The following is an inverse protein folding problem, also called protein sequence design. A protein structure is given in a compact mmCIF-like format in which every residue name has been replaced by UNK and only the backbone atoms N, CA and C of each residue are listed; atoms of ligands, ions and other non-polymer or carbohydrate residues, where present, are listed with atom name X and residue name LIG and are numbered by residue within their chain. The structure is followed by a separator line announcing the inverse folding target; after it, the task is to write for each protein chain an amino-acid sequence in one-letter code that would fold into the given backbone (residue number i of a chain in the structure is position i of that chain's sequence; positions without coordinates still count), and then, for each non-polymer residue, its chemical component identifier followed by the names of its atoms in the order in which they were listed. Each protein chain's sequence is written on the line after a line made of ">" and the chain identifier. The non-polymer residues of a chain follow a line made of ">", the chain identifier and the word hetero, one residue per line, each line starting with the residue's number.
data_IF_503655415937
#
_entry.id   IF_503655415937
#
_cell.length_a   1.000
_cell.length_b   1.000
_cell.length_c   1.000
_cell.angle_alpha   90.00
_cell.angle_beta   90.00
_cell.angle_gamma   90.00
#
_symmetry.space_group_name_H-M   'P 1'
#
loop_
_entity.id
_entity.type
_entity.pdbx_description
1 polymer ?
#
# COMPACT_ATOMS: atom_id res chain seq x y z
N UNK A 1 -25.81 -0.60 13.86
CA UNK A 1 -25.64 -1.53 12.62
C UNK A 1 -24.78 -1.09 11.31
N UNK A 2 -23.16 -0.12 11.35
CA UNK A 2 -22.47 0.59 10.86
C UNK A 2 -21.16 0.13 11.12
N UNK A 3 -20.72 -0.40 10.80
CA UNK A 3 -19.21 -1.52 11.16
C UNK A 3 -19.12 -2.70 10.47
N UNK A 4 -19.23 -3.33 9.89
CA UNK A 4 -19.40 -4.55 8.83
C UNK A 4 -18.86 -4.44 7.88
N UNK A 5 -17.28 -4.51 7.97
CA UNK A 5 -16.48 -4.81 6.58
C UNK A 5 -17.22 -5.32 5.29
N UNK A 6 -17.14 -4.78 3.87
CA UNK A 6 -17.82 -5.83 3.04
C UNK A 6 -17.53 -7.22 2.58
N UNK A 7 -16.32 -7.59 3.31
CA UNK A 7 -15.92 -8.73 3.19
C UNK A 7 -15.73 -10.01 4.58
N UNK A 8 -16.60 -10.48 4.75
CA UNK A 8 -16.96 -11.66 5.96
C UNK A 8 -16.37 -12.38 6.27
N UNK A 9 -15.59 -12.93 5.32
CA UNK A 9 -14.50 -14.13 4.71
C UNK A 9 -13.41 -14.28 5.71
N UNK A 10 -12.90 -12.69 5.62
CA UNK A 10 -11.54 -12.51 5.97
C UNK A 10 -11.56 -11.85 7.71
N UNK A 11 -12.67 -12.05 7.84
CA UNK A 11 -12.84 -10.70 9.42
C UNK A 11 -13.29 -11.93 10.52
N UNK A 12 -12.91 -12.80 11.15
CA UNK A 12 -13.99 -13.60 12.39
C UNK A 12 -13.74 -12.30 13.75
N UNK A 13 -15.10 -12.02 13.88
CA UNK A 13 -15.54 -11.50 15.05
C UNK A 13 -14.14 -12.08 16.31
N UNK A 14 -12.98 -11.22 17.05
CA UNK A 14 -12.24 -11.53 18.23
C UNK A 14 -13.19 -11.73 19.08
N UNK A 15 -13.57 -12.71 19.88
CA UNK A 15 -14.41 -13.00 20.75
C UNK A 15 -13.62 -12.05 22.23
N UNK A 16 -12.89 -11.35 22.92
CA UNK A 16 -12.09 -11.20 23.18
C UNK A 16 -10.63 -10.67 22.56
N UNK A 17 -9.70 -9.80 23.18
CA UNK A 17 -8.05 -9.71 23.44
C UNK A 17 -7.66 -11.14 23.44
N UNK A 18 -7.15 -11.43 22.30
CA UNK A 18 -6.06 -12.62 22.30
C UNK A 18 -5.04 -12.71 23.57
N UNK A 19 -4.84 -13.71 23.95
CA UNK A 19 -3.68 -14.14 25.51
C UNK A 19 -2.26 -13.35 24.78
N UNK A 20 -2.00 -13.63 23.53
CA UNK A 20 -1.04 -13.31 23.12
C UNK A 20 -0.38 -11.27 22.95
N UNK A 21 -1.68 -10.67 23.13
CA UNK A 21 -2.19 -9.11 23.37
C UNK A 21 -0.99 -8.76 24.15
N UNK A 22 -1.06 -9.19 25.43
CA UNK A 22 -0.17 -7.86 26.17
C UNK A 22 1.21 -8.52 26.23
N UNK A 23 1.72 -9.59 25.59
CA UNK A 23 3.25 -10.05 25.00
C UNK A 23 3.44 -8.91 23.71
N UNK A 24 2.48 -8.80 22.94
CA UNK A 24 2.85 -8.34 21.86
C UNK A 24 2.92 -6.48 22.31
N UNK A 25 2.00 -5.85 22.84
CA UNK A 25 1.74 -4.82 23.29
C UNK A 25 1.79 -4.98 25.00
N UNK A 26 3.11 -4.57 25.44
CA UNK A 26 3.62 -4.77 26.78
C UNK A 26 2.93 -3.21 27.70
N UNK A 27 3.13 -2.48 26.45
CA UNK A 27 2.47 -0.76 27.29
C UNK A 27 1.28 -0.83 27.31
N UNK A 28 0.57 -1.82 26.72
CA UNK A 28 -0.95 -1.34 26.20
C UNK A 28 -0.75 -0.93 24.93
N UNK A 29 -2.22 -1.47 24.23
CA UNK A 29 -2.19 -0.52 22.62
C UNK A 29 -2.44 1.14 22.84
N UNK A 30 -1.62 2.04 22.43
CA UNK A 30 -2.18 3.82 22.55
C UNK A 30 -3.45 3.77 21.76
N UNK A 31 -3.99 2.59 21.52
CA UNK A 31 -5.02 2.88 20.90
C UNK A 31 -6.48 2.95 21.45
N UNK A 32 -6.77 4.37 22.62
CA UNK A 32 -7.85 3.87 23.20
C UNK A 32 -8.66 5.31 22.49
N UNK A 33 -10.12 5.26 23.12
CA UNK A 33 -11.23 5.54 22.51
C UNK A 33 -11.26 7.20 22.32
N UNK A 34 -11.49 7.76 21.15
CA UNK A 34 -11.84 9.46 20.84
C UNK A 34 -12.84 9.84 22.46
N UNK A 35 -12.05 10.34 23.44
CA UNK A 35 -12.72 10.61 24.69
C UNK A 35 -12.71 12.26 24.99
N UNK A 36 -13.14 13.19 24.09
CA UNK A 36 -13.66 14.46 24.01
C UNK A 36 -14.29 15.10 25.37
N UNK A 37 -14.65 13.97 25.71
CA UNK A 37 -15.54 14.33 27.10
C UNK A 37 -15.06 13.49 28.26
N UNK A 38 -13.43 13.05 28.24
CA UNK A 38 -12.95 12.09 29.21
C UNK A 38 -12.15 13.45 29.58
N UNK A 39 -11.64 13.14 31.45
CA UNK A 39 -10.30 14.10 31.72
C UNK A 39 -8.90 12.96 32.18
N UNK A 40 -8.03 13.69 31.77
CA UNK A 40 -7.98 14.54 30.44
C UNK A 40 -8.77 13.91 29.26
N UNK A 41 -8.78 14.75 28.36
CA UNK A 41 -9.57 14.38 27.01
C UNK A 41 -8.35 13.73 26.28
N UNK A 42 -8.79 12.64 25.78
CA UNK A 42 -7.83 11.68 25.00
C UNK A 42 -8.49 11.95 23.31
N UNK A 43 -7.26 12.17 22.61
CA UNK A 43 -7.74 12.24 21.22
C UNK A 43 -6.78 11.36 20.16
N UNK A 44 -7.42 9.95 20.96
CA UNK A 44 -6.11 8.97 20.23
C UNK A 44 -7.00 8.37 19.05
N UNK A 45 -6.46 8.24 17.90
CA UNK A 45 -7.08 8.09 16.38
C UNK A 45 -7.13 6.59 16.05
N UNK A 46 -7.96 5.85 16.44
CA UNK A 46 -8.69 4.72 15.80
C UNK A 46 -8.61 4.50 14.32
N UNK A 47 -9.49 5.18 14.05
CA UNK A 47 -9.95 5.83 12.31
C UNK A 47 -10.21 7.18 12.43
N UNK A 48 -9.29 7.78 11.66
CA UNK A 48 -9.48 9.38 12.24
C UNK A 48 -10.82 9.65 11.47
N UNK A 49 -11.91 10.03 12.48
CA UNK A 49 -12.96 10.30 12.07
C UNK A 49 -14.49 9.01 12.49
N UNK A 50 -13.45 7.77 13.24
CA UNK A 50 -14.94 6.78 13.46
C UNK A 50 -15.38 5.76 11.79
N UNK A 51 -14.10 6.27 10.58
CA UNK A 51 -14.44 5.53 9.84
C UNK A 51 -13.63 4.41 8.88
N UNK A 52 -13.88 3.44 10.15
CA UNK A 52 -13.13 2.59 9.99
C UNK A 52 -11.32 2.14 10.10
N UNK A 53 -10.81 1.25 9.94
CA UNK A 53 -9.58 0.97 10.17
C UNK A 53 -9.07 0.84 8.56
N UNK A 54 -8.00 1.71 8.37
CA UNK A 54 -7.33 1.92 7.38
C UNK A 54 -6.37 0.53 6.86
N UNK A 55 -6.41 0.21 5.28
CA UNK A 55 -5.86 -0.59 5.04
C UNK A 55 -4.21 -0.50 4.10
N UNK A 56 -4.24 0.90 3.71
CA UNK A 56 -3.23 1.21 3.17
C UNK A 56 -2.41 2.09 4.31
N UNK A 57 -0.92 2.09 4.72
CA UNK A 57 0.06 3.00 5.29
C UNK A 57 0.95 3.37 4.82
N UNK A 58 1.17 4.38 4.72
CA UNK A 58 3.05 4.88 4.03
C UNK A 58 3.75 5.68 4.43
N UNK A 59 4.82 6.18 4.77
CA UNK A 59 5.84 6.89 5.35
C UNK A 59 5.98 8.39 4.31
N UNK A 60 5.76 9.61 4.17
CA UNK A 60 6.40 10.57 3.54
C UNK A 60 6.27 11.77 3.69
N UNK A 61 7.36 12.69 3.52
CA UNK A 61 7.32 13.71 4.13
C UNK A 61 6.77 14.36 5.28
N UNK A 62 8.26 13.16 6.11
CA UNK A 62 7.86 12.53 7.48
C UNK A 62 6.50 12.91 8.45
N UNK A 63 5.40 12.25 7.83
CA UNK A 63 4.24 11.85 7.63
C UNK A 63 3.84 10.33 7.81
N UNK A 64 3.28 10.32 8.74
CA UNK A 64 2.50 8.34 8.63
C UNK A 64 1.48 9.32 7.76
N UNK A 65 0.96 8.68 6.55
CA UNK A 65 -0.08 8.45 5.60
C UNK A 65 -0.77 7.23 6.03
N UNK A 66 -2.25 7.32 6.13
CA UNK A 66 -3.13 6.11 6.52
C UNK A 66 -3.95 6.45 5.68
N UNK A 67 -4.79 5.38 4.43
CA UNK A 67 -5.57 5.80 3.52
C UNK A 67 -6.42 4.33 3.23
N UNK A 68 -7.29 4.25 2.32
CA UNK A 68 -8.27 3.58 2.27
C UNK A 68 -8.94 3.07 3.34
N UNK A 69 -10.13 3.90 4.06
CA UNK A 69 -10.58 3.50 5.06
C UNK A 69 -12.36 3.20 4.69
N UNK A 70 -12.86 1.59 4.65
CA UNK A 70 -14.27 1.33 4.27
C UNK A 70 -15.15 2.86 4.40
N UNK A 71 -15.49 3.79 5.33
CA UNK A 71 -16.20 4.69 5.08
C UNK A 71 -15.36 5.87 4.15
N UNK A 72 -14.06 5.86 3.90
CA UNK A 72 -13.72 7.07 3.11
C UNK A 72 -12.48 6.14 2.03
N UNK A 73 -12.60 5.67 1.06
CA UNK A 73 -12.37 4.78 0.03
C UNK A 73 -11.27 5.44 -0.32
N UNK A 74 -11.10 6.80 -0.44
CA UNK A 74 -10.51 7.73 -1.43
C UNK A 74 -9.99 9.19 0.02
N UNK A 75 -9.91 8.62 0.85
CA UNK A 75 -9.65 9.85 2.34
C UNK A 75 -7.87 9.35 2.12
N UNK A 76 -6.88 10.42 2.60
CA UNK A 76 -5.85 10.08 2.81
C UNK A 76 -5.69 11.06 4.20
N UNK A 77 -4.77 10.65 5.58
CA UNK A 77 -5.15 11.20 6.69
C UNK A 77 -3.20 10.88 6.99
N UNK A 78 -2.76 12.36 7.19
CA UNK A 78 -1.26 12.47 7.29
C UNK A 78 -1.42 12.81 9.19
N UNK A 79 -0.68 11.72 9.82
CA UNK A 79 0.18 12.26 10.70
C UNK A 79 0.83 14.23 11.17
N UNK A 80 0.91 14.45 12.12
CA UNK A 80 2.08 15.45 12.90
C UNK A 80 3.37 15.18 12.27
N UNK A 81 3.84 15.83 11.66
CA UNK A 81 5.32 16.14 10.93
C UNK A 81 6.32 15.12 12.29
N UNK A 82 6.81 14.08 12.02
CA UNK A 82 8.00 13.68 13.11
C UNK A 82 6.98 13.27 14.37
N UNK A 83 5.88 13.33 14.46
CA UNK A 83 4.87 12.50 15.37
C UNK A 83 3.83 11.95 14.71
N UNK A 84 4.44 10.32 14.29
CA UNK A 84 3.75 9.33 13.55
C UNK A 84 2.19 9.06 14.41
N UNK A 85 2.46 9.23 15.48
CA UNK A 85 0.74 9.16 16.76
C UNK A 85 0.01 10.28 16.71
N UNK A 86 0.26 11.29 16.52
CA UNK A 86 -0.37 12.51 15.95
C UNK A 86 -1.25 12.55 15.32
N UNK A 87 -3.02 12.52 15.41
CA UNK A 87 -3.52 13.09 13.90
C UNK A 87 -4.35 14.23 14.25
N UNK A 88 -4.10 14.80 15.27
CA UNK A 88 -4.86 15.83 16.09
C UNK A 88 -5.49 17.40 15.13
N UNK A 89 -6.25 17.44 14.01
CA UNK A 89 -6.67 18.60 13.11
C UNK A 89 -6.07 20.00 14.07
N UNK A 90 -5.00 20.58 13.27
CA UNK A 90 -4.93 21.66 13.28
C UNK A 90 -4.99 23.04 12.06
N UNK A 91 -4.53 24.17 12.10
CA UNK A 91 -4.01 25.02 11.11
C UNK A 91 -2.34 25.09 10.62
N UNK A 92 -1.59 25.02 11.77
CA UNK A 92 -0.21 24.81 11.47
C UNK A 92 0.47 24.11 10.27
N UNK A 93 1.57 24.21 9.80
CA UNK A 93 2.13 23.50 8.31
C UNK A 93 2.22 22.54 9.00
N UNK A 94 3.08 22.29 9.99
CA UNK A 94 3.41 20.55 11.07
C UNK A 94 2.28 19.74 11.07
N UNK A 95 1.14 20.45 11.28
CA UNK A 95 -0.43 20.11 11.90
C UNK A 95 -0.72 18.73 10.85
N UNK A 96 -1.63 17.50 11.43
CA UNK A 96 -2.08 16.86 10.48
C UNK A 96 -3.41 17.03 9.78
N UNK A 97 -2.87 16.42 8.64
CA UNK A 97 -3.99 16.55 7.57
C UNK A 97 -5.00 15.67 6.98
N UNK A 98 -6.05 15.90 6.86
CA UNK A 98 -7.13 15.70 6.05
C UNK A 98 -7.16 15.59 4.54
N UNK A 99 -6.97 14.93 3.69
CA UNK A 99 -7.04 15.08 2.40
C UNK A 99 -7.98 14.01 1.77
N UNK A 100 -9.39 14.88 0.88
CA UNK A 100 -10.47 13.27 0.30
C UNK A 100 -10.06 13.83 -1.62
N UNK A 101 -9.31 13.02 -2.14
CA UNK A 101 -9.46 12.28 -3.71
C UNK A 101 -10.92 12.98 -4.41
N UNK A 102 -11.25 13.96 -4.59
CA UNK A 102 -12.19 14.22 -5.47
C UNK A 102 -12.28 13.14 -7.24
N UNK A 103 -13.42 12.34 -7.09
CA UNK A 103 -13.12 12.01 -8.38
C UNK A 103 -14.49 11.76 -9.00
N UNK A 104 -15.00 11.43 -10.27
CA UNK A 104 -16.62 11.54 -10.80
C UNK A 104 -16.69 9.76 -10.57
N UNK A 105 -16.20 9.14 -10.14
CA UNK A 105 -15.95 7.41 -10.20
C UNK A 105 -16.24 7.32 -8.63
N UNK A 106 -16.74 6.11 -8.12
CA UNK A 106 -16.47 5.79 -6.56
C UNK A 106 -15.26 5.13 -6.51
N UNK A 107 -13.67 5.25 -6.59
CA UNK A 107 -13.04 4.07 -6.17
C UNK A 107 -11.88 3.64 -5.12
N UNK A 108 -11.63 3.14 -5.05
CA UNK A 108 -10.83 2.38 -3.42
C UNK A 108 -9.46 2.77 -3.62
N UNK A 109 -8.28 3.63 -3.10
CA UNK A 109 -7.41 3.27 -2.49
C UNK A 109 -6.77 1.93 -2.18
N UNK A 110 -5.98 0.86 -2.96
CA UNK A 110 -5.08 -0.28 -3.09
C UNK A 110 -4.00 -0.51 -2.68
N UNK A 111 -3.38 0.73 -2.74
CA UNK A 111 -2.01 0.44 -2.69
C UNK A 111 -1.51 2.19 -2.62
N UNK A 112 0.07 2.20 -2.13
CA UNK A 112 0.57 3.54 -2.33
C UNK A 112 1.88 3.26 -1.68
N UNK A 113 3.16 3.78 -2.44
CA UNK A 113 4.61 3.72 -2.41
C UNK A 113 4.88 5.45 -2.67
N UNK A 114 6.00 5.53 -1.68
CA UNK A 114 6.42 7.03 -1.37
C UNK A 114 7.67 6.89 -2.48
N UNK A 115 7.87 7.95 -3.51
CA UNK A 115 8.96 8.16 -4.30
C UNK A 115 9.20 9.57 -4.51
N UNK A 116 9.60 10.10 -5.38
CA UNK A 116 9.74 11.62 -5.68
C UNK A 116 8.48 11.76 -5.40
N UNK A 117 7.41 11.43 -5.57
CA UNK A 117 5.18 11.62 -5.41
C UNK A 117 5.12 10.29 -4.68
N UNK A 118 3.72 10.91 -3.74
CA UNK A 118 3.27 9.86 -3.24
C UNK A 118 2.32 9.07 -4.53
N UNK A 119 2.69 7.85 -5.09
CA UNK A 119 2.00 7.17 -5.88
C UNK A 119 0.92 6.52 -5.31
N UNK A 120 -0.23 6.57 -5.63
CA UNK A 120 -1.57 5.91 -4.81
C UNK A 120 -2.42 5.04 -6.20
N UNK A 121 -1.97 3.68 -5.98
CA UNK A 121 -2.99 3.05 -6.95
C UNK A 121 -4.47 2.82 -6.22
N UNK A 122 -5.34 3.04 -7.65
CA UNK A 122 -6.72 2.64 -6.92
C UNK A 122 -7.04 1.76 -7.62
N UNK A 123 -8.49 1.41 -7.50
CA UNK A 123 -9.34 0.76 -8.84
C UNK A 123 -10.18 1.22 -10.04
N UNK A 124 -9.80 2.50 -10.78
CA UNK A 124 -10.02 3.45 -11.58
C UNK A 124 -9.31 4.12 -11.87
N UNK A 125 -7.21 3.42 -11.63
CA UNK A 125 -6.78 4.73 -12.09
C UNK A 125 -5.55 4.79 -10.78
N UNK A 126 -4.00 5.13 -11.46
CA UNK A 126 -3.17 6.10 -10.16
C UNK A 126 -3.36 7.26 -10.25
N UNK A 127 -2.78 7.69 -9.14
CA UNK A 127 -2.88 9.00 -8.97
C UNK A 127 -1.54 9.83 -8.30
N UNK A 128 -0.78 10.22 -8.56
CA UNK A 128 0.08 11.54 -7.88
C UNK A 128 -0.27 12.07 -6.78
N UNK A 129 -0.03 12.27 -5.45
CA UNK A 129 -0.21 12.77 -4.10
C UNK A 129 1.72 14.09 -4.27
N UNK A 130 1.27 14.87 -4.45
CA UNK A 130 2.26 15.90 -4.20
C UNK A 130 2.03 17.38 -3.22
N UNK A 131 2.90 18.07 -3.23
CA UNK A 131 2.70 19.71 -2.74
C UNK A 131 3.48 20.30 -3.49
N UNK A 132 3.59 21.66 -3.13
CA UNK A 132 4.31 22.62 -3.87
C UNK A 132 6.03 22.78 -3.00
N UNK A 133 6.13 22.60 -1.74
CA UNK A 133 6.86 22.85 -1.14
C UNK A 133 6.78 21.32 0.21
N UNK A 134 5.93 21.60 0.67
CA UNK A 134 6.05 20.39 1.90
C UNK A 134 4.52 20.11 2.00
N UNK A 135 4.19 18.94 1.95
CA UNK A 135 2.56 18.74 2.57
C UNK A 135 2.24 18.97 4.16
N UNK A 136 1.10 19.61 3.96
CA UNK A 136 0.53 20.58 4.85
C UNK A 136 -0.84 20.78 4.94
N UNK A 137 -1.72 20.93 6.01
CA UNK A 137 -3.12 20.47 5.91
C UNK A 137 -3.72 21.09 4.85
N UNK A 138 -3.02 23.00 4.41
CA UNK A 138 -3.77 23.92 3.17
C UNK A 138 -2.43 23.14 1.98
N UNK A 139 -1.93 22.59 1.92
CA UNK A 139 -1.34 22.36 0.38
C UNK A 139 -1.12 20.87 -0.07
N UNK A 140 -1.74 20.32 -0.28
CA UNK A 140 -2.21 18.92 -0.61
C UNK A 140 -2.99 18.97 -2.49
N UNK A 141 -2.43 18.70 -3.26
CA UNK A 141 -2.92 18.13 -4.71
C UNK A 141 -2.61 16.88 -4.92
N UNK A 142 -3.78 16.71 -5.38
CA UNK A 142 -3.58 14.79 -6.17
C UNK A 142 -4.54 14.71 -7.63
N UNK A 143 -3.18 14.32 -8.24
CA UNK A 143 -3.31 14.68 -9.25
C UNK A 143 -3.55 12.76 -10.34
N UNK A 144 -4.67 12.60 -11.09
CA UNK A 144 -4.55 11.38 -12.12
C UNK A 144 -3.30 11.53 -12.70
N UNK A 145 -2.95 9.88 -13.03
CA UNK A 145 -1.94 9.55 -13.76
C UNK A 145 -2.22 8.72 -14.73
N UNK A 146 -3.11 8.07 -14.38
CA UNK A 146 -3.57 6.74 -15.67
C UNK A 146 -4.74 6.29 -15.64
N UNK A 147 -5.54 5.46 -16.16
CA UNK A 147 -6.67 4.64 -15.68
C UNK A 147 -6.27 3.18 -15.20
N UNK A 148 -5.20 2.72 -15.14
CA UNK A 148 -5.07 1.25 -14.68
C UNK A 148 -5.36 1.04 -13.58
N UNK A 149 -5.93 0.12 -13.60
CA UNK A 149 -7.05 -0.41 -12.50
C UNK A 149 -6.27 -1.39 -11.44
N UNK A 150 -5.89 -1.18 -10.17
CA UNK A 150 -5.41 -1.96 -9.34
C UNK A 150 -6.23 -2.74 -8.54
N UNK A 151 -4.92 -4.16 -8.02
CA UNK A 151 -5.57 -5.32 -7.35
C UNK A 151 -5.48 -4.78 -6.09
N UNK A 152 -6.16 -5.46 -4.83
CA UNK A 152 -5.91 -4.95 -3.61
C UNK A 152 -4.54 -5.68 -2.78
N UNK A 153 -3.72 -5.47 -3.16
CA UNK A 153 -2.48 -6.02 -2.59
C UNK A 153 -1.18 -4.98 -3.17
N UNK A 154 -0.52 -4.77 -2.15
CA UNK A 154 0.58 -3.66 -2.11
C UNK A 154 1.55 -3.90 -3.35
N UNK A 155 1.99 -2.68 -4.03
CA UNK A 155 3.14 -3.27 -5.09
C UNK A 155 4.64 -3.19 -4.36
N UNK A 156 5.54 -3.66 -5.82
CA UNK A 156 6.76 -3.86 -4.97
C UNK A 156 7.54 -2.82 -5.94
N UNK A 157 8.89 -2.03 -5.56
CA UNK A 157 9.57 -1.05 -6.41
C UNK A 157 10.90 -1.34 -6.60
N UNK A 158 11.60 -1.35 -7.52
CA UNK A 158 12.54 -1.49 -8.45
C UNK A 158 13.20 -0.37 -8.79
N UNK A 159 13.88 0.07 -8.38
CA UNK A 159 14.57 1.61 -8.99
C UNK A 159 13.56 2.74 -8.65
N UNK A 160 12.98 2.92 -9.51
CA UNK A 160 12.10 3.79 -9.47
C UNK A 160 10.86 3.75 -9.99
N UNK A 161 10.42 2.23 -10.46
CA UNK A 161 9.11 1.70 -11.04
C UNK A 161 8.75 0.62 -10.07
N UNK A 162 7.18 0.92 -10.21
CA UNK A 162 6.29 0.36 -8.86
C UNK A 162 6.04 -0.51 -9.62
N UNK A 163 5.69 -2.36 -9.45
CA UNK A 163 5.14 -3.21 -9.98
C UNK A 163 4.03 -3.66 -9.28
N UNK A 164 3.00 -3.87 -9.80
CA UNK A 164 1.81 -4.21 -9.13
C UNK A 164 0.53 -5.51 -9.79
N UNK A 165 -0.17 -5.61 -8.92
CA UNK A 165 -1.07 -6.60 -9.70
C UNK A 165 -2.45 -5.93 -10.52
N UNK A 166 -2.33 -6.09 -11.67
CA UNK A 166 -3.90 -5.34 -12.63
C UNK A 166 -5.35 -6.15 -11.59
N UNK A 167 -6.17 -5.06 -11.50
CA UNK A 167 -7.65 -5.43 -10.67
C UNK A 167 -7.86 -7.20 -11.36
N UNK A 168 -8.07 -7.59 -12.57
CA UNK A 168 -8.09 -8.59 -12.77
C UNK A 168 -7.04 -9.64 -12.64
N UNK A 169 -5.66 -9.27 -11.65
CA UNK A 169 -5.49 -10.45 -11.41
C UNK A 169 -4.63 -11.38 -12.53
N UNK A 170 -4.97 -11.43 -13.54
CA UNK A 170 -4.20 -11.79 -15.12
C UNK A 170 -2.98 -11.16 -14.97
N UNK A 171 -2.91 -10.06 -15.02
CA UNK A 171 -2.03 -8.51 -15.57
C UNK A 171 -0.77 -8.53 -14.15
N UNK A 172 0.01 -8.21 -14.90
CA UNK A 172 0.82 -7.68 -13.95
C UNK A 172 1.20 -6.31 -14.73
N UNK A 173 1.43 -5.07 -13.75
CA UNK A 173 1.89 -4.10 -14.62
C UNK A 173 2.80 -3.25 -13.76
N UNK A 174 3.56 -2.09 -14.59
CA UNK A 174 4.24 -1.82 -13.88
C UNK A 174 4.03 -0.22 -14.16
N UNK A 175 4.14 0.70 -13.62
CA UNK A 175 4.18 2.23 -13.58
C UNK A 175 5.40 2.87 -13.40
N UNK A 176 5.41 3.42 -14.32
CA UNK A 176 7.00 4.82 -14.03
C UNK A 176 6.93 5.90 -14.67
N UNK A 177 7.77 6.69 -14.39
CA UNK A 177 7.37 8.11 -14.83
C UNK A 177 7.67 8.53 -16.08
N UNK A 178 7.12 8.94 -17.13
CA UNK A 178 7.49 9.54 -18.65
C UNK A 178 7.66 10.78 -18.80
N UNK A 179 8.55 11.05 -18.69
CA UNK A 179 9.05 12.55 -19.31
C UNK A 179 8.48 13.13 -19.85
N UNK A 180 8.26 12.82 -21.30
CA UNK A 180 7.97 13.54 -22.51
C UNK A 180 6.22 14.06 -22.54
N UNK A 181 5.50 13.10 -21.94
CA UNK A 181 4.29 13.55 -21.20
C UNK A 181 4.20 14.19 -19.72
N UNK A 182 4.90 13.96 -19.17
CA UNK A 182 5.18 14.40 -17.70
C UNK A 182 3.90 13.52 -16.70
N UNK A 183 3.61 12.78 -16.58
CA UNK A 183 3.11 11.77 -15.96
C UNK A 183 3.64 10.37 -16.13
N UNK A 184 2.87 9.35 -14.50
CA UNK A 184 2.94 8.09 -14.40
C UNK A 184 2.41 7.44 -15.57
N UNK A 185 3.60 6.29 -16.47
CA UNK A 185 2.58 5.51 -17.32
C UNK A 185 2.56 4.37 -16.56
N UNK A 186 1.76 3.63 -17.11
CA UNK A 186 0.93 2.21 -16.48
C UNK A 186 1.27 1.10 -17.36
N UNK A 187 2.54 0.36 -17.65
CA UNK A 187 2.30 -0.55 -18.64
C UNK A 187 2.64 -2.08 -18.60
N UNK A 188 1.85 -2.83 -18.92
CA UNK A 188 1.59 -4.48 -19.14
C UNK A 188 2.72 -5.05 -19.13
N UNK A 189 3.61 -5.20 -18.01
CA UNK A 189 5.06 -6.46 -18.14
C UNK A 189 4.59 -7.65 -18.94
N UNK A 190 3.42 -7.96 -18.39
CA UNK A 190 3.38 -9.47 -18.06
C UNK A 190 2.95 -9.85 -19.76
N UNK A 191 2.66 -9.09 -20.91
CA UNK A 191 1.97 -9.55 -22.28
C UNK A 191 2.95 -10.38 -23.01
N UNK A 192 4.32 -10.81 -22.43
CA UNK A 192 5.70 -11.49 -23.21
C UNK A 192 5.36 -12.82 -22.24
N UNK A 193 4.44 -12.85 -21.45
CA UNK A 193 4.64 -14.41 -20.61
C UNK A 193 2.48 -14.25 -19.93
N UNK A 194 2.08 -14.14 -20.75
CA UNK A 194 0.82 -14.28 -19.49
C UNK A 194 -0.27 -15.63 -19.44
N UNK A 195 0.21 -16.43 -20.58
CA UNK A 195 0.18 -18.20 -19.53
C UNK A 195 0.78 -18.14 -18.41
N UNK A 196 1.91 -17.73 -17.59
CA UNK A 196 2.38 -17.69 -16.13
C UNK A 196 1.54 -17.39 -15.30
N UNK A 197 0.54 -16.31 -15.58
CA UNK A 197 -0.26 -15.13 -14.77
C UNK A 197 -1.33 -16.29 -14.49
N UNK A 198 -1.96 -17.71 -15.18
CA UNK A 198 -3.09 -18.05 -15.03
C UNK A 198 -2.87 -19.18 -13.71
N UNK A 199 -3.81 -19.45 -12.88
CA UNK A 199 -5.27 -18.92 -12.52
C UNK A 199 -5.34 -17.72 -12.88
N UNK A 200 -4.42 -17.15 -11.72
CA UNK A 200 -4.05 -15.79 -10.77
C UNK A 200 -3.21 -15.33 -9.93
N UNK A 201 -2.65 -14.24 -9.86
CA UNK A 201 -1.83 -13.78 -9.06
C UNK A 201 -2.14 -13.22 -8.09
N UNK A 202 -2.10 -13.77 -6.57
CA UNK A 202 -2.67 -12.88 -5.49
C UNK A 202 -1.30 -12.14 -4.64
N UNK A 203 -0.63 -12.04 -4.86
CA UNK A 203 0.45 -11.52 -3.77
C UNK A 203 1.81 -11.24 -4.54
N UNK A 204 2.71 -10.44 -4.30
CA UNK A 204 4.06 -9.83 -4.58
C UNK A 204 4.92 -9.46 -3.69
N UNK A 205 6.54 -10.31 -4.41
CA UNK A 205 7.30 -10.11 -3.13
C UNK A 205 8.83 -9.61 -3.83
N UNK A 206 9.57 -9.04 -3.41
CA UNK A 206 10.73 -8.44 -3.68
C UNK A 206 11.72 -8.89 -3.46
N UNK A 207 12.73 -9.51 -4.04
CA UNK A 207 13.93 -9.94 -3.12
C UNK A 207 15.25 -8.66 -4.02
N UNK A 208 16.01 -8.17 -3.35
CA UNK A 208 16.90 -7.03 -3.84
C UNK A 208 18.27 -7.72 -4.01
N UNK A 209 19.02 -8.52 -3.23
CA UNK A 209 20.11 -9.20 -2.82
C UNK A 209 19.79 -10.71 -2.65
N UNK A 210 20.72 -11.28 -3.60
CA UNK A 210 22.07 -10.79 -4.76
C UNK A 210 21.57 -10.52 -5.96
N UNK A 211 20.13 -10.78 -6.26
CA UNK A 211 19.63 -9.91 -7.55
C UNK A 211 18.68 -9.49 -7.25
N UNK A 212 17.96 -8.40 -8.30
CA UNK A 212 16.38 -8.33 -7.95
C UNK A 212 15.74 -9.21 -8.86
N UNK A 213 14.63 -9.59 -7.89
CA UNK A 213 13.45 -10.51 -8.69
C UNK A 213 12.34 -10.52 -7.64
N UNK A 214 11.04 -10.45 -8.58
CA UNK A 214 10.11 -10.38 -8.07
C UNK A 214 9.37 -11.57 -8.21
N UNK A 215 8.57 -11.57 -7.00
CA UNK A 215 8.04 -13.11 -6.75
C UNK A 215 6.68 -12.73 -6.75
N UNK A 216 6.02 -13.66 -7.78
CA UNK A 216 4.56 -13.66 -7.57
C UNK A 216 3.57 -14.59 -7.50
N UNK A 217 2.99 -14.63 -6.09
CA UNK A 217 2.42 -15.91 -5.76
C UNK A 217 0.67 -16.28 -6.84
N UNK A 218 0.97 -17.29 -6.88
CA UNK A 218 -0.68 -17.44 -7.75
C UNK A 218 -2.05 -18.15 -6.92
N UNK A 219 -3.04 -17.68 -7.29
CA UNK A 219 -4.10 -18.84 -6.28
C UNK A 219 -3.80 -20.21 -6.25
N UNK A 220 -3.07 -21.16 -7.21
CA UNK A 220 -2.99 -22.48 -7.02
C UNK A 220 -1.97 -22.63 -6.03
N UNK A 221 -1.20 -21.60 -5.59
CA UNK A 221 -0.23 -21.87 -4.55
C UNK A 221 1.48 -22.47 -5.12
N UNK A 222 1.61 -21.74 -6.66
CA UNK A 222 2.78 -22.01 -7.43
C UNK A 222 3.26 -20.67 -7.71
N UNK A 223 4.67 -20.32 -7.89
CA UNK A 223 5.50 -18.82 -7.89
C UNK A 223 5.94 -18.43 -9.73
N UNK A 224 5.76 -17.26 -9.41
CA UNK A 224 6.05 -17.20 -11.11
C UNK A 224 7.30 -15.70 -10.38
N UNK A 225 8.15 -16.31 -10.93
CA UNK A 225 9.98 -15.29 -10.44
C UNK A 225 9.81 -14.50 -12.11
N UNK A 226 10.16 -13.12 -11.62
CA UNK A 226 10.47 -11.94 -12.61
C UNK A 226 11.79 -11.46 -12.45
N UNK A 227 12.57 -11.99 -13.49
CA UNK A 227 14.05 -11.17 -13.38
C UNK A 227 13.59 -9.95 -14.36
N UNK A 228 14.04 -8.67 -13.55
CA UNK A 228 13.81 -7.13 -14.57
C UNK A 228 15.38 -6.38 -14.41
N UNK A 229 15.54 -6.75 -15.45
CA UNK A 229 16.72 -5.15 -15.99
C UNK A 229 16.01 -3.69 -16.84
N UNK A 230 16.05 -3.21 -15.46
CA UNK A 230 15.85 -1.40 -16.25
C UNK A 230 16.56 -0.90 -17.25
N UNK A 231 17.51 -1.52 -17.54
CA UNK A 231 18.80 -0.74 -17.96
C UNK A 231 18.24 -1.49 -19.77
N UNK A 232 17.87 -2.50 -19.98
CA UNK A 232 17.47 -2.89 -20.84
C UNK A 232 15.60 -3.20 -21.21
N UNK A 233 14.98 -2.62 -20.07
CA UNK A 233 13.56 -2.49 -20.29
C UNK A 233 13.18 -4.39 -20.35
N UNK A 234 13.69 -5.18 -19.62
CA UNK A 234 13.12 -6.49 -20.47
C UNK A 234 12.78 -7.00 -19.08
N UNK A 235 12.02 -8.30 -19.01
CA UNK A 235 11.43 -9.21 -18.01
C UNK A 235 11.54 -10.76 -18.42
N UNK A 236 12.92 -11.54 -18.05
CA UNK A 236 12.69 -12.42 -18.10
C UNK A 236 11.86 -13.29 -17.13
N UNK A 237 10.87 -13.98 -17.11
CA UNK A 237 10.12 -14.66 -16.38
C UNK A 237 9.92 -16.75 -16.26
N UNK A 238 10.04 -16.87 -14.88
CA UNK A 238 10.09 -18.12 -14.66
C UNK A 238 8.47 -18.69 -13.57
N UNK A 239 8.70 -20.16 -14.08
CA UNK A 239 7.54 -20.86 -12.95
C UNK A 239 8.60 -21.63 -11.90
N UNK A 240 7.76 -21.38 -10.98
CA UNK A 240 8.84 -22.13 -9.81
C UNK A 240 7.45 -22.99 -9.49
N UNK A 241 7.30 -24.47 -9.41
CA UNK A 241 6.78 -25.50 -8.84
C UNK A 241 7.34 -25.93 -7.48
N UNK A 242 6.45 -26.20 -6.34
CA UNK A 242 7.07 -26.61 -5.26
C UNK A 242 6.27 -27.65 -5.28
N UNK A 243 6.90 -28.79 -4.74
CA UNK A 243 6.17 -30.33 -4.25
C UNK A 243 5.14 -29.71 -3.09
N UNK A 244 5.00 -29.15 -2.78
CA UNK A 244 3.65 -28.52 -1.73
C UNK A 244 3.06 -26.91 -2.50
N UNK A 245 2.14 -27.17 -1.57
CA UNK A 245 0.70 -25.50 -1.80
C UNK A 245 1.94 -24.55 -0.86
N UNK A 246 2.05 -23.47 -1.76
CA UNK A 246 2.74 -21.99 -0.82
C UNK A 246 1.49 -20.98 -0.86
N UNK A 247 1.19 -21.40 0.84
CA UNK A 247 0.78 -20.21 1.43
C UNK A 247 0.20 -18.77 0.69
N UNK A 248 1.62 -18.54 1.67
CA UNK A 248 2.15 -16.68 1.12
C UNK A 248 3.43 -16.71 1.11
N UNK A 249 3.87 -15.26 0.52
CA UNK A 249 5.30 -14.87 0.74
C UNK A 249 5.68 -13.74 0.92
N UNK A 250 6.60 -13.67 2.05
CA UNK A 250 7.46 -12.62 2.17
C UNK A 250 8.56 -12.14 2.14
N UNK A 251 9.57 -11.06 1.90
CA UNK A 251 10.92 -10.62 1.37
C UNK A 251 11.36 -10.04 2.86
N UNK A 252 12.59 -11.08 3.36
CA UNK A 252 13.13 -10.78 4.32
C UNK A 252 14.13 -10.07 4.09
N UNK A 253 15.32 -9.13 4.48
CA UNK A 253 16.59 -8.80 5.15
C UNK A 253 17.23 -9.44 5.88
N UNK A 254 18.53 -10.14 5.55
CA UNK A 254 19.04 -10.72 6.47
C UNK A 254 20.57 -9.99 6.93
N UNK A 255 20.71 -9.43 8.15
CA UNK A 255 21.77 -8.71 8.27
C UNK A 255 23.40 -9.45 9.19
N UNK A 256 22.74 -10.72 9.32
CA UNK A 256 23.32 -11.70 10.14
C UNK A 256 24.36 -12.20 9.86
N UNK A 257 25.27 -12.53 8.66
CA UNK A 257 26.28 -13.06 7.94
C UNK A 257 26.59 -12.51 6.94
N UNK A 258 27.76 -11.67 7.01
CA UNK A 258 28.71 -11.84 5.81
C UNK A 258 29.14 -13.03 4.93
N UNK A 259 28.31 -14.12 4.90
CA UNK A 259 28.82 -14.79 4.36
C UNK A 259 28.32 -14.55 2.89
N UNK A 260 28.31 -13.97 2.09
CA UNK A 260 28.19 -14.17 0.58
C UNK A 260 29.03 -15.39 0.17
N UNK A 261 28.08 -16.11 -0.49
CA UNK A 261 28.27 -17.23 -1.42
C UNK A 261 27.14 -17.79 -1.76
#
# INVERSE_FOLDING_TARGET
>A
AANQPPNVDYWTPLAGKPDTFDWQYPDGNAWVADNPGGDPPVRQSYAPGDRGFPTVGVVYEQRLLLMANPALSMGVFGSRIGNYKDFSLGPQDDDPLFFAIDTSDSPTIKWAQAQRKLIIGTSSGDYSLQSDITLTPSNVQATKQNAARSHGTDGVTVGTDIFYIQQGQEKMRMTGWNDDIKSQQSIDISLVAQNLLVPRVKRLCLMQTPEVLIFGLREDGTLVIISYSAEQNTAAWTEFESSGEIIDICGGYNANTSEDE
#
